data_IF_338186265536
#
_entry.id   IF_338186265536
#
_cell.length_a   1.000
_cell.length_b   1.000
_cell.length_c   1.000
_cell.angle_alpha   90.00
_cell.angle_beta   90.00
_cell.angle_gamma   90.00
#
_symmetry.space_group_name_H-M   'P 1'
#
loop_
_entity.id
_entity.type
_entity.pdbx_description
1 polymer ?
#
# COMPACT_ATOMS: atom_id res chain seq x y z
N UNK A 1 -12.84 7.95 -14.69
CA UNK A 1 -11.45 7.37 -14.40
C UNK A 1 -11.91 6.55 -13.43
N UNK A 2 -12.71 6.64 -12.45
CA UNK A 2 -13.09 5.39 -11.12
C UNK A 2 -13.83 3.80 -11.87
N UNK A 3 -14.52 4.24 -12.66
CA UNK A 3 -15.77 3.44 -13.27
C UNK A 3 -15.03 2.29 -14.21
N UNK A 4 -13.57 2.52 -14.57
CA UNK A 4 -12.81 2.30 -15.61
C UNK A 4 -11.93 1.10 -14.69
N UNK A 5 -11.06 1.94 -13.70
CA UNK A 5 -10.31 1.35 -12.91
C UNK A 5 -11.09 0.33 -12.44
N UNK A 6 -12.00 0.21 -11.42
CA UNK A 6 -13.30 -0.92 -11.07
C UNK A 6 -13.45 -1.94 -11.86
N UNK A 7 -13.64 -1.70 -13.11
CA UNK A 7 -13.84 -2.61 -14.55
C UNK A 7 -12.90 -3.53 -15.14
N UNK A 8 -11.47 -2.55 -14.56
CA UNK A 8 -10.38 -3.47 -14.93
C UNK A 8 -10.36 -4.61 -14.30
N UNK A 9 -10.35 -3.99 -12.74
CA UNK A 9 -10.25 -4.96 -11.34
C UNK A 9 -10.97 -5.98 -11.44
N UNK A 10 -12.24 -5.77 -12.01
CA UNK A 10 -13.39 -7.16 -12.18
C UNK A 10 -12.62 -8.02 -12.78
N UNK A 11 -12.30 -7.31 -14.17
CA UNK A 11 -11.87 -8.08 -14.97
C UNK A 11 -10.62 -8.94 -14.75
N UNK A 12 -9.86 -8.25 -14.84
CA UNK A 12 -8.61 -8.85 -13.93
C UNK A 12 -8.89 -10.59 -13.08
N UNK A 13 -9.85 -9.93 -12.00
CA UNK A 13 -9.83 -10.61 -11.10
C UNK A 13 -10.87 -12.27 -11.49
N UNK A 14 -11.84 -11.85 -12.48
CA UNK A 14 -12.16 -13.28 -13.82
C UNK A 14 -11.27 -14.29 -13.66
N UNK A 15 -10.19 -13.42 -14.41
CA UNK A 15 -9.08 -14.44 -15.19
C UNK A 15 -8.11 -14.77 -14.73
N UNK A 16 -8.07 -14.62 -13.30
CA UNK A 16 -6.83 -14.99 -12.44
C UNK A 16 -7.57 -16.02 -11.29
N UNK A 17 -8.73 -15.56 -11.15
CA UNK A 17 -10.27 -16.63 -10.41
C UNK A 17 -9.08 -18.06 -9.77
N UNK A 18 -8.97 -18.85 -11.00
CA UNK A 18 -9.26 -20.08 -10.66
C UNK A 18 -7.22 -20.35 -10.61
N UNK A 19 -6.77 -19.32 -10.74
CA UNK A 19 -4.99 -19.68 -10.42
C UNK A 19 -4.54 -18.79 -8.95
N UNK A 20 -5.65 -18.04 -9.05
CA UNK A 20 -4.94 -16.60 -7.46
C UNK A 20 -6.45 -16.20 -6.55
N UNK A 21 -6.89 -17.03 -6.20
CA UNK A 21 -8.85 -16.72 -6.37
C UNK A 21 -8.39 -16.01 -4.58
N UNK A 22 -7.79 -15.46 -3.74
CA UNK A 22 -6.96 -14.68 -2.83
C UNK A 22 -6.81 -13.73 -3.26
N UNK A 23 -5.92 -13.27 -4.33
CA UNK A 23 -5.93 -12.51 -4.62
C UNK A 23 -7.01 -11.73 -5.74
N UNK A 24 -7.48 -12.72 -6.54
CA UNK A 24 -8.92 -12.00 -7.24
C UNK A 24 -9.71 -11.17 -6.35
N UNK A 25 -9.98 -11.81 -4.97
CA UNK A 25 -11.03 -11.02 -3.86
C UNK A 25 -10.94 -9.86 -3.84
N UNK A 26 -9.09 -9.97 -3.48
CA UNK A 26 -8.30 -8.48 -2.82
C UNK A 26 -8.59 -7.45 -4.13
N UNK A 27 -8.70 -7.96 -5.44
CA UNK A 27 -8.98 -7.05 -6.47
C UNK A 27 -10.37 -6.51 -6.68
N UNK A 28 -11.50 -7.33 -6.13
CA UNK A 28 -12.64 -7.34 -6.37
C UNK A 28 -13.34 -6.13 -5.15
N UNK A 29 -12.33 -6.03 -4.33
CA UNK A 29 -12.28 -5.49 -2.83
C UNK A 29 -11.60 -3.79 -3.68
N UNK A 30 -10.98 -3.81 -4.36
CA UNK A 30 -10.10 -2.28 -4.86
C UNK A 30 -11.02 -1.05 -4.83
N UNK A 31 -10.39 -0.30 -4.11
CA UNK A 31 -11.13 1.24 -4.32
C UNK A 31 -10.31 2.59 -4.25
N UNK A 32 -10.80 3.74 -4.66
CA UNK A 32 -9.73 4.92 -4.84
C UNK A 32 -9.06 4.68 -3.44
N UNK A 33 -9.22 4.42 -2.70
CA UNK A 33 -8.47 5.02 -0.73
C UNK A 33 -7.65 3.58 -1.06
N UNK A 34 -8.17 2.72 -1.63
CA UNK A 34 -6.78 1.34 -1.66
C UNK A 34 -6.04 1.99 -2.47
N UNK A 35 -6.15 2.32 -3.40
CA UNK A 35 -5.11 2.45 -4.53
C UNK A 35 -4.36 3.72 -3.95
N UNK A 36 -4.56 4.91 -3.52
CA UNK A 36 -3.91 6.14 -2.75
C UNK A 36 -3.05 5.35 -1.77
N UNK A 37 -3.61 4.63 -0.99
CA UNK A 37 -2.56 3.59 0.03
C UNK A 37 -1.46 3.12 -0.64
N UNK A 38 -1.50 2.03 -1.55
CA UNK A 38 -0.72 0.84 -2.32
C UNK A 38 0.31 2.01 -3.31
N UNK A 39 0.12 3.27 -3.29
CA UNK A 39 0.87 4.40 -4.11
C UNK A 39 1.89 4.62 -3.39
N UNK A 40 1.14 5.29 -2.10
CA UNK A 40 1.78 5.99 -1.19
C UNK A 40 2.57 5.40 0.09
N UNK A 41 2.56 3.89 0.05
CA UNK A 41 3.19 3.19 1.16
C UNK A 41 4.45 2.51 -0.04
N UNK A 42 4.17 2.33 -1.09
CA UNK A 42 5.02 1.27 -2.22
C UNK A 42 5.64 2.80 -2.61
N UNK A 43 5.82 4.07 -2.39
CA UNK A 43 6.58 5.14 -2.81
C UNK A 43 7.51 5.31 -1.61
N UNK A 44 7.17 5.50 -0.18
CA UNK A 44 7.74 5.83 1.04
C UNK A 44 8.92 4.42 1.27
N UNK A 45 8.45 3.31 0.86
CA UNK A 45 9.15 1.81 0.79
C UNK A 45 10.48 2.14 0.35
N UNK A 46 10.38 2.81 -1.02
CA UNK A 46 11.21 3.12 -1.97
C UNK A 46 11.92 4.17 -1.97
N UNK A 47 12.05 4.87 -0.77
CA UNK A 47 12.67 5.85 -0.27
C UNK A 47 12.40 7.54 -1.00
N UNK A 48 11.05 7.35 -1.50
CA UNK A 48 10.36 8.81 -1.83
C UNK A 48 10.50 9.66 -0.20
N UNK A 49 10.73 11.33 -0.68
CA UNK A 49 10.43 11.97 0.38
C UNK A 49 8.97 12.14 1.45
N UNK A 50 8.42 11.91 1.67
CA UNK A 50 7.07 12.39 1.96
C UNK A 50 6.06 13.62 1.88
N UNK A 51 7.25 14.90 1.70
CA UNK A 51 6.92 15.63 1.23
C UNK A 51 6.33 15.63 -0.70
N UNK A 52 7.12 14.75 -1.32
CA UNK A 52 6.53 14.23 -2.99
C UNK A 52 5.70 13.45 -3.14
N UNK A 53 5.45 12.29 -1.86
CA UNK A 53 4.42 11.68 -2.04
C UNK A 53 2.99 12.35 -1.68
N UNK A 54 2.89 13.37 -0.56
CA UNK A 54 1.69 14.57 -0.36
C UNK A 54 1.66 15.29 -1.86
N UNK A 55 2.36 15.49 -2.33
CA UNK A 55 2.72 16.22 -4.02
C UNK A 55 1.81 15.59 -4.54
N UNK A 56 2.48 14.35 -4.97
CA UNK A 56 1.72 13.31 -5.84
C UNK A 56 0.00 13.14 -5.80
N UNK A 57 0.01 12.66 -4.44
CA UNK A 57 -1.21 12.64 -3.87
C UNK A 57 -2.28 13.83 -4.08
N UNK A 58 -1.89 15.45 -4.03
CA UNK A 58 -2.19 16.29 -3.77
C UNK A 58 -2.57 16.91 -2.77
N UNK A 59 -2.26 16.32 -1.36
CA UNK A 59 -2.49 16.64 -0.29
C UNK A 59 -2.27 18.37 -0.04
N UNK A 60 -3.16 18.75 0.75
CA UNK A 60 -2.98 20.24 0.94
C UNK A 60 -1.90 20.33 2.50
N UNK A 61 -2.12 19.04 3.02
CA UNK A 61 -1.19 18.94 4.45
C UNK A 61 -0.70 17.86 4.69
N UNK A 62 0.79 17.96 5.25
CA UNK A 62 1.96 16.91 5.32
C UNK A 62 0.74 15.82 6.44
N UNK A 63 0.26 16.77 7.09
CA UNK A 63 -0.43 15.67 7.99
C UNK A 63 -1.45 14.74 7.57
N UNK A 64 -2.54 14.77 6.51
CA UNK A 64 -2.95 13.88 5.97
C UNK A 64 -1.98 13.10 5.42
N UNK A 65 -0.67 13.35 5.34
CA UNK A 65 -0.05 12.24 4.32
C UNK A 65 0.65 11.08 5.25
N UNK A 66 0.83 11.84 6.57
CA UNK A 66 1.71 10.75 7.45
C UNK A 66 1.01 9.72 8.39
N UNK A 67 0.04 9.74 7.82
CA UNK A 67 -1.24 8.58 8.16
C UNK A 67 -0.37 7.10 6.97
N UNK A 68 0.42 7.36 5.96
CA UNK A 68 0.93 6.46 5.29
C UNK A 68 2.34 6.25 5.98
N UNK A 69 2.60 6.88 6.82
CA UNK A 69 4.31 6.37 7.52
C UNK A 69 3.78 4.83 8.71
N UNK A 70 2.69 4.49 8.85
CA UNK A 70 2.53 3.55 9.84
C UNK A 70 2.80 2.42 9.25
N UNK A 71 2.34 1.89 8.27
CA UNK A 71 2.73 0.70 7.43
C UNK A 71 3.77 0.42 7.51
N UNK A 72 5.17 0.70 7.43
CA UNK A 72 6.53 0.41 7.82
C UNK A 72 7.06 0.83 9.26
N UNK A 73 6.14 1.01 9.70
CA UNK A 73 6.64 0.99 11.50
C UNK A 73 6.83 -0.27 11.67
N UNK A 74 5.00 -1.14 11.41
CA UNK A 74 5.70 -2.61 12.16
C UNK A 74 6.29 -3.85 11.55
N UNK A 75 6.69 -3.73 10.56
CA UNK A 75 7.93 -3.87 9.67
C UNK A 75 9.33 -3.64 10.38
N UNK A 76 9.61 -2.32 10.77
CA UNK A 76 10.67 -1.59 10.75
C UNK A 76 10.92 -2.23 12.86
N UNK A 77 10.01 -2.26 13.23
CA UNK A 77 9.86 -2.45 14.68
C UNK A 77 10.06 -4.51 14.88
N UNK A 78 9.40 -5.23 13.53
CA UNK A 78 9.42 -6.41 14.07
C UNK A 78 11.22 -6.32 13.42
N UNK A 79 11.83 -6.21 12.06
CA UNK A 79 13.15 -6.50 11.86
C UNK A 79 14.03 -5.62 13.19
N UNK A 80 13.64 -4.89 13.58
CA UNK A 80 14.34 -4.38 15.03
C UNK A 80 14.58 -5.54 15.88
N UNK A 81 13.17 -5.90 16.71
CA UNK A 81 12.67 -7.18 17.40
C UNK A 81 13.63 -8.57 17.28
N UNK A 82 13.55 -8.82 15.57
CA UNK A 82 14.45 -9.87 15.58
C UNK A 82 15.82 -9.87 15.38
N UNK A 83 16.74 -8.49 15.25
CA UNK A 83 18.02 -8.04 15.26
C UNK A 83 18.22 -8.24 16.38
N UNK A 84 17.98 -7.47 17.61
CA UNK A 84 17.78 -7.73 19.23
C UNK A 84 17.59 -8.89 19.77
N UNK A 85 16.48 -9.69 19.50
CA UNK A 85 16.57 -11.05 20.03
C UNK A 85 18.15 -11.81 19.44
N UNK A 86 18.15 -11.85 17.83
CA UNK A 86 19.46 -12.61 16.97
C UNK A 86 21.11 -12.67 18.06
N UNK A 87 21.16 -11.59 18.90
CA UNK A 87 22.07 -10.25 19.86
C UNK A 87 21.93 -10.99 21.43
N UNK A 88 21.04 -12.04 21.70
CA UNK A 88 20.53 -12.22 22.96
C UNK A 88 20.86 -13.53 23.26
N UNK A 89 21.18 -14.89 22.20
CA UNK A 89 21.24 -15.80 22.05
C UNK A 89 22.88 -15.75 21.49
#
# INVERSE_FOLDING_TARGET
LWSVMRRFFTKVAEVIEKDSPATAEKLRRASPHWMRHTHATHALARGAELTTVRDNLRHASISTTSIYLHGDEVKRAREMGEAFAARRS
#
